data_IF_740021439860
#
_entry.id   IF_740021439860
#
_cell.length_a   1.000
_cell.length_b   1.000
_cell.length_c   1.000
_cell.angle_alpha   90.00
_cell.angle_beta   90.00
_cell.angle_gamma   90.00
#
_symmetry.space_group_name_H-M   'P 1'
#
loop_
_entity.id
_entity.type
_entity.pdbx_description
1 polymer ?
#
# COMPACT_ATOMS: atom_id res chain seq x y z
N UNK A 1 3.64 -15.23 -3.46
CA UNK A 1 4.06 -15.05 -2.09
C UNK A 1 5.30 -14.39 -1.70
N UNK A 2 4.95 -13.51 -0.92
CA UNK A 2 5.95 -12.30 -0.62
C UNK A 2 7.35 -12.69 0.04
N UNK A 3 8.32 -12.22 -0.90
CA UNK A 3 10.11 -12.96 -0.43
C UNK A 3 10.41 -11.65 0.80
N UNK A 4 10.96 -11.97 1.65
CA UNK A 4 11.36 -10.80 2.55
C UNK A 4 12.70 -11.68 3.17
N UNK A 5 13.30 -12.30 2.57
CA UNK A 5 14.85 -13.02 2.69
C UNK A 5 16.43 -12.14 2.88
N UNK A 6 15.71 -10.97 2.19
CA UNK A 6 16.73 -10.30 1.66
C UNK A 6 16.80 -8.91 2.37
N UNK A 7 17.72 -8.36 3.66
CA UNK A 7 17.31 -6.96 4.05
C UNK A 7 18.26 -6.05 3.29
N UNK A 8 18.22 -4.87 2.92
CA UNK A 8 18.58 -3.82 2.75
C UNK A 8 18.78 -3.01 3.29
N UNK A 9 19.87 -2.44 3.36
CA UNK A 9 19.77 -0.80 3.90
C UNK A 9 19.20 0.08 3.69
N UNK A 10 19.08 1.02 4.32
CA UNK A 10 18.45 2.31 4.20
C UNK A 10 19.03 3.12 2.88
N UNK A 11 20.44 3.03 2.76
CA UNK A 11 20.77 3.52 1.81
C UNK A 11 20.67 2.37 0.21
N UNK A 12 20.91 0.99 0.40
CA UNK A 12 20.61 0.73 -0.46
C UNK A 12 18.97 0.12 -0.87
N UNK A 13 18.19 0.53 -0.07
CA UNK A 13 16.78 0.85 -0.37
C UNK A 13 16.53 2.27 -1.05
N UNK A 14 17.10 3.56 -0.78
CA UNK A 14 17.11 4.91 -1.66
C UNK A 14 17.88 4.54 -3.07
N UNK A 15 19.31 3.70 -3.71
CA UNK A 15 19.38 3.80 -4.40
C UNK A 15 18.35 2.58 -5.61
N UNK A 16 17.88 1.30 -5.00
CA UNK A 16 16.85 1.13 -5.89
C UNK A 16 15.65 1.83 -6.12
N UNK A 17 15.41 2.78 -5.53
CA UNK A 17 14.02 3.64 -5.59
C UNK A 17 14.57 4.50 -6.64
N UNK A 18 15.57 5.28 -6.59
CA UNK A 18 16.17 5.76 -7.54
C UNK A 18 15.89 5.11 -8.90
N UNK A 19 15.94 4.15 -8.93
CA UNK A 19 16.41 3.45 -10.04
C UNK A 19 14.18 2.88 -10.64
N UNK A 20 13.67 3.01 -9.50
CA UNK A 20 12.56 2.63 -9.82
C UNK A 20 11.35 3.85 -9.37
N UNK A 21 11.77 4.90 -9.20
CA UNK A 21 10.29 5.96 -8.76
C UNK A 21 10.12 6.12 -10.05
N UNK A 22 10.36 5.84 -11.49
CA UNK A 22 9.41 5.75 -12.61
C UNK A 22 8.27 5.36 -12.77
N UNK A 23 8.52 4.06 -11.67
CA UNK A 23 7.62 2.91 -12.19
C UNK A 23 6.36 3.25 -11.04
N UNK A 24 5.93 4.45 -11.18
CA UNK A 24 4.31 5.02 -10.49
C UNK A 24 2.84 4.35 -11.41
N UNK A 25 2.24 4.34 -11.00
CA UNK A 25 1.56 3.63 -11.76
C UNK A 25 0.20 5.37 -12.39
N UNK A 26 -0.17 4.70 -13.52
CA UNK A 26 -1.03 5.49 -14.04
C UNK A 26 -2.08 5.73 -13.66
N UNK A 27 -3.03 7.05 -13.47
CA UNK A 27 -4.09 6.85 -12.92
C UNK A 27 -5.10 6.36 -13.28
N UNK A 28 -5.85 5.14 -12.40
CA UNK A 28 -6.90 4.62 -12.91
C UNK A 28 -6.63 3.21 -13.53
N UNK A 29 -5.54 3.30 -13.26
CA UNK A 29 -4.96 1.71 -13.49
C UNK A 29 -5.22 0.57 -12.79
N UNK A 30 -5.74 -0.54 -13.44
CA UNK A 30 -7.10 -1.40 -12.34
C UNK A 30 -5.58 -2.68 -12.27
N UNK A 31 -5.39 -3.11 -10.74
CA UNK A 31 -4.61 -4.18 -10.52
C UNK A 31 -4.99 -5.03 -9.75
N UNK A 32 -4.40 -6.26 -9.91
CA UNK A 32 -4.83 -7.37 -8.59
C UNK A 32 -3.93 -7.66 -7.72
N UNK A 33 -5.12 -7.56 -6.59
CA UNK A 33 -4.19 -7.65 -5.38
C UNK A 33 -4.74 -8.75 -4.39
N UNK A 34 -3.51 -9.34 -3.83
CA UNK A 34 -3.26 -10.39 -2.99
C UNK A 34 -3.61 -9.75 -1.64
N UNK A 35 -4.99 -10.25 -0.63
CA UNK A 35 -4.88 -9.62 0.78
C UNK A 35 -4.52 -10.64 1.63
N UNK A 36 -3.05 -10.04 1.94
CA UNK A 36 -2.33 -10.75 3.60
C UNK A 36 -2.81 -10.29 4.76
N UNK A 37 -3.75 -9.32 4.62
CA UNK A 37 -4.02 -8.73 5.98
C UNK A 37 -5.30 -8.29 5.82
N UNK A 38 -6.33 -9.26 6.23
CA UNK A 38 -8.00 -9.00 5.92
C UNK A 38 -8.49 -7.92 7.25
N UNK A 39 -9.44 -7.05 6.28
CA UNK A 39 -10.05 -6.23 7.32
C UNK A 39 -10.69 -7.00 8.35
N UNK A 40 -10.73 -6.46 9.97
CA UNK A 40 -10.71 -7.12 10.77
C UNK A 40 -9.68 -8.43 11.46
N UNK A 41 -8.47 -8.09 10.85
CA UNK A 41 -7.29 -9.08 11.27
C UNK A 41 -6.64 -7.99 12.09
N UNK A 42 -5.48 -8.95 12.87
CA UNK A 42 -4.40 -8.44 13.90
C UNK A 42 -3.09 -8.35 13.27
N UNK A 43 -2.50 -7.94 13.25
CA UNK A 43 -0.78 -7.66 12.15
C UNK A 43 -0.50 -9.11 13.36
N UNK A 44 0.29 -9.82 12.39
CA UNK A 44 0.66 -11.31 12.64
C UNK A 44 1.83 -11.19 13.85
N UNK A 45 2.45 -9.89 13.69
CA UNK A 45 4.18 -9.81 14.62
C UNK A 45 3.49 -8.61 15.86
N UNK A 46 2.61 -7.64 15.82
CA UNK A 46 1.93 -7.19 16.79
C UNK A 46 0.31 -6.65 16.90
N UNK A 47 0.34 -7.85 17.69
CA UNK A 47 -0.92 -8.13 17.93
C UNK A 47 -2.08 -7.06 18.65
N UNK A 48 -1.32 -6.50 18.74
CA UNK A 48 -2.36 -4.71 19.18
C UNK A 48 -2.92 -4.01 18.01
N UNK A 49 -2.19 -4.48 16.96
CA UNK A 49 -2.55 -3.54 15.63
C UNK A 49 -3.36 -4.32 14.81
N UNK A 50 -4.99 -3.97 14.71
CA UNK A 50 -5.68 -3.59 14.27
C UNK A 50 -6.19 -2.98 12.82
N UNK A 51 -6.44 -4.06 12.04
CA UNK A 51 -6.56 -3.62 10.86
C UNK A 51 -8.18 -3.30 10.26
N UNK A 52 -8.44 -2.56 10.39
CA UNK A 52 -9.67 -1.90 9.80
C UNK A 52 -10.22 -2.00 8.45
N UNK A 53 -9.32 -1.69 7.89
CA UNK A 53 -9.13 -2.14 6.38
C UNK A 53 -8.66 -3.61 5.77
N UNK A 54 -8.49 -3.75 4.36
CA UNK A 54 -8.10 -4.88 3.55
C UNK A 54 -6.65 -4.14 3.20
N UNK A 55 -6.15 -4.81 3.22
CA UNK A 55 -4.42 -4.86 2.82
C UNK A 55 -3.07 -5.94 2.29
N UNK A 56 -2.63 -5.71 2.02
CA UNK A 56 -1.95 -6.54 0.82
C UNK A 56 -0.92 -6.23 -0.12
N UNK A 57 -0.98 -6.58 -0.87
CA UNK A 57 0.40 -6.80 -1.95
C UNK A 57 -0.10 -6.95 -3.82
N UNK A 58 0.29 -5.86 -4.52
CA UNK A 58 0.26 -6.32 -5.83
C UNK A 58 0.73 -7.30 -6.78
N UNK A 59 0.68 -8.35 -6.95
CA UNK A 59 1.28 -9.24 -7.75
C UNK A 59 1.96 -8.81 -9.27
N UNK A 60 3.31 -8.82 -9.34
CA UNK A 60 3.77 -9.21 -10.31
C UNK A 60 4.65 -6.97 -10.22
N UNK A 61 4.04 -6.10 -9.55
CA UNK A 61 4.61 -5.05 -9.12
C UNK A 61 5.74 -4.89 -7.97
N UNK A 62 7.06 -5.10 -8.22
CA UNK A 62 8.07 -4.85 -7.28
C UNK A 62 8.10 -3.57 -6.70
N UNK A 63 8.14 -3.56 -5.47
CA UNK A 63 9.12 -1.79 -4.92
C UNK A 63 10.18 -1.84 -4.82
N UNK A 64 10.64 -0.53 -4.86
CA UNK A 64 11.67 -0.45 -4.75
C UNK A 64 13.15 -1.30 -3.64
N UNK A 65 12.18 -1.63 -2.09
CA UNK A 65 12.62 -2.21 -1.54
C UNK A 65 13.48 -3.43 -1.76
N UNK A 66 12.25 -4.32 -3.28
CA UNK A 66 12.91 -5.30 -3.35
C UNK A 66 11.48 -6.08 -3.57
N UNK A 67 10.49 -6.39 -2.90
CA UNK A 67 9.74 -7.13 -2.67
C UNK A 67 8.30 -6.51 -3.07
N UNK A 68 7.28 -7.06 -3.46
CA UNK A 68 5.92 -6.64 -4.37
C UNK A 68 5.20 -5.58 -3.10
N UNK A 69 4.86 -4.50 -4.36
CA UNK A 69 3.99 -3.47 -3.87
C UNK A 69 3.15 -3.61 -2.84
N UNK A 70 2.92 -3.03 -1.42
CA UNK A 70 2.34 -2.90 -0.92
C UNK A 70 1.12 -2.07 -1.27
N UNK A 71 -0.13 -2.33 -0.88
CA UNK A 71 -1.37 -1.52 -1.40
C UNK A 71 -2.14 -1.73 -0.28
N UNK A 72 -3.05 -0.32 0.09
CA UNK A 72 -4.19 -0.24 0.76
C UNK A 72 -5.30 0.01 0.29
N UNK A 73 -6.70 -1.46 0.18
CA UNK A 73 -7.79 -1.51 -0.35
C UNK A 73 -8.68 -1.14 0.55
N UNK A 74 -9.55 0.06 0.32
CA UNK A 74 -10.40 1.37 0.76
C UNK A 74 -11.61 0.75 -0.39
N UNK A 75 -12.97 1.33 0.42
CA UNK A 75 -14.03 1.88 -0.03
C UNK A 75 -15.00 0.13 0.04
N UNK A 76 -14.44 -0.75 0.60
CA UNK A 76 -15.08 -2.26 0.49
C UNK A 76 -15.28 -2.22 1.66
N UNK A 77 -16.31 -2.80 2.64
CA UNK A 77 -16.89 -3.18 3.95
C UNK A 77 -16.84 -4.80 4.36
N UNK A 78 -15.74 -5.13 4.19
CA UNK A 78 -16.44 -6.93 4.18
C UNK A 78 -14.33 -7.41 4.02
N UNK A 79 -14.27 -8.36 4.43
CA UNK A 79 -12.70 -9.18 4.64
C UNK A 79 -12.96 -9.87 2.79
N UNK A 80 -11.92 -9.68 2.38
CA UNK A 80 -11.66 -10.43 1.40
C UNK A 80 -10.14 -10.68 1.01
N UNK A 81 -10.43 -12.06 -0.12
CA UNK A 81 -8.63 -12.86 0.33
C UNK A 81 -7.89 -12.12 -1.12
N UNK A 82 -8.99 -11.76 -1.91
CA UNK A 82 -7.99 -10.66 -3.43
C UNK A 82 -8.93 -10.01 -3.78
N UNK A 83 -8.49 -8.72 -4.50
CA UNK A 83 -9.45 -7.57 -5.03
C UNK A 83 -8.88 -7.26 -5.84
N UNK A 84 -9.51 -6.73 -7.37
CA UNK A 84 -9.16 -5.99 -8.27
C UNK A 84 -9.43 -4.88 -8.10
N UNK A 85 -8.72 -3.49 -8.20
CA UNK A 85 -9.24 -2.21 -7.52
C UNK A 85 -8.01 -0.81 -8.54
N UNK A 86 -8.72 -0.03 -8.03
CA UNK A 86 -8.00 0.94 -9.29
C UNK A 86 -7.59 1.85 -8.26
N UNK A 87 -6.18 1.78 -8.69
CA UNK A 87 -5.12 2.78 -7.45
C UNK A 87 -5.77 3.94 -8.43
N UNK A 88 -6.06 5.17 -6.70
CA UNK A 88 -5.78 6.36 -6.75
C UNK A 88 -5.24 7.23 -6.10
N UNK A 89 -4.26 6.40 -5.52
CA UNK A 89 -3.38 7.46 -4.51
C UNK A 89 -2.05 6.67 -4.18
N UNK A 90 -0.86 7.74 -4.03
CA UNK A 90 0.50 6.59 -3.30
C UNK A 90 0.48 7.57 -1.83
N UNK A 91 0.30 6.73 -1.05
CA UNK A 91 1.13 7.38 0.33
C UNK A 91 2.80 7.17 0.50
N UNK A 92 2.85 8.45 0.48
CA UNK A 92 5.27 8.64 0.68
C UNK A 92 4.80 8.33 2.11
N UNK A 93 6.42 7.83 2.49
CA UNK A 93 6.53 7.88 3.54
C UNK A 93 7.72 8.63 3.65
N UNK A 94 7.93 9.75 4.18
CA UNK A 94 8.87 10.53 4.37
C UNK A 94 10.16 10.21 4.74
N UNK A 95 10.24 9.31 6.04
CA UNK A 95 11.19 9.05 7.15
C UNK A 95 11.41 7.55 6.46
N UNK A 96 10.81 6.84 6.03
CA UNK A 96 11.00 5.76 5.32
C UNK A 96 11.14 5.82 3.75
N UNK A 97 12.01 4.87 3.11
CA UNK A 97 11.68 4.91 2.17
C UNK A 97 10.76 3.73 0.94
N UNK A 98 9.82 3.69 1.99
CA UNK A 98 8.47 2.57 1.31
C UNK A 98 7.48 3.22 0.90
N UNK A 99 6.50 3.54 0.19
CA UNK A 99 5.37 3.96 -0.28
C UNK A 99 4.43 2.52 -0.27
N UNK A 100 3.59 3.41 0.13
CA UNK A 100 2.44 2.70 -0.06
C UNK A 100 0.74 2.48 -1.37
N UNK A 101 0.41 2.03 -1.84
CA UNK A 101 -0.48 2.32 -2.96
C UNK A 101 -1.87 2.09 -1.88
N UNK A 102 -2.82 3.05 -2.44
CA UNK A 102 -4.04 2.79 -2.64
C UNK A 102 -5.31 2.93 -3.45
N UNK A 103 -5.67 1.51 -3.17
CA UNK A 103 -6.73 1.13 -4.55
C UNK A 103 -8.06 0.83 -3.64
N UNK A 104 -9.02 1.42 -4.97
CA UNK A 104 -10.55 1.45 -4.48
C UNK A 104 -11.72 0.50 -5.84
N UNK A 105 -12.42 0.17 -5.48
CA UNK A 105 -13.49 -0.29 -6.24
C UNK A 105 -13.57 0.55 -7.86
N UNK A 106 -13.47 -0.04 -8.52
CA UNK A 106 -13.30 0.56 -10.20
C UNK A 106 -14.37 2.16 -10.36
N UNK A 107 -15.34 2.32 -9.65
CA UNK A 107 -16.14 3.15 -10.21
C UNK A 107 -16.57 3.62 -8.72
N UNK A 108 -15.01 3.92 -7.79
CA UNK A 108 -15.32 4.90 -6.28
C UNK A 108 -14.48 5.81 -6.73
N UNK A 109 -14.52 6.83 -6.10
CA UNK A 109 -13.11 8.11 -6.07
C UNK A 109 -12.97 7.92 -4.19
N UNK A 110 -12.32 9.11 -3.35
CA UNK A 110 -11.90 9.05 -2.52
C UNK A 110 -10.90 10.46 -2.86
N UNK A 111 -11.38 11.88 -1.58
CA UNK A 111 -10.25 12.41 -1.48
C UNK A 111 -9.16 12.18 -0.16
N UNK A 112 -8.03 12.68 -0.47
CA UNK A 112 -6.90 12.88 0.35
C UNK A 112 -7.16 12.56 2.07
N UNK A 113 -8.30 13.26 2.69
CA UNK A 113 -8.62 13.15 3.90
C UNK A 113 -9.46 12.10 3.99
N UNK A 114 -10.63 11.56 3.09
CA UNK A 114 -10.69 10.64 3.62
C UNK A 114 -9.95 9.12 3.50
N UNK A 115 -8.90 9.27 2.86
CA UNK A 115 -8.00 7.72 2.89
C UNK A 115 -7.16 8.06 3.84
N UNK A 116 -6.37 9.19 4.40
CA UNK A 116 -5.78 9.38 5.44
C UNK A 116 -6.58 9.00 6.63
N UNK A 117 -8.19 9.23 6.74
CA UNK A 117 -8.69 8.87 7.78
C UNK A 117 -8.67 7.30 8.45
N UNK A 118 -8.75 6.76 7.24
CA UNK A 118 -8.79 5.02 6.95
C UNK A 118 -7.68 4.35 7.31
N UNK A 119 -6.43 5.01 6.83
CA UNK A 119 -5.47 4.57 6.83
C UNK A 119 -4.36 4.72 8.12
N UNK A 120 -4.86 5.58 8.94
CA UNK A 120 -4.13 6.51 9.90
C UNK A 120 -3.88 5.40 11.28
N UNK A 121 -4.08 4.50 11.43
CA UNK A 121 -4.51 3.13 12.38
C UNK A 121 -2.75 2.87 12.35
N UNK A 122 -2.33 2.59 11.06
CA UNK A 122 -0.87 2.18 10.45
C UNK A 122 -0.02 3.41 10.28
N UNK A 123 -0.54 4.59 9.35
CA UNK A 123 0.27 5.64 9.14
C UNK A 123 0.50 6.63 10.26
N UNK A 124 0.11 6.90 11.15
CA UNK A 124 -0.40 7.42 12.27
C UNK A 124 1.45 7.69 13.31
N UNK A 125 2.17 6.37 12.10
CA UNK A 125 3.46 5.98 13.23
C UNK A 125 4.35 6.48 12.45
N UNK A 126 4.22 7.04 10.82
CA UNK A 126 5.16 7.61 10.13
C UNK A 126 4.29 8.93 9.67
N UNK A 127 5.89 9.94 9.16
CA UNK A 127 5.16 11.11 8.32
C UNK A 127 5.49 10.95 7.19
N UNK A 128 4.41 11.44 6.65
CA UNK A 128 3.06 10.22 5.31
C UNK A 128 2.79 11.81 4.99
N UNK A 129 2.88 11.49 3.43
CA UNK A 129 2.10 12.57 2.36
C UNK A 129 1.23 11.80 1.21
N UNK A 130 0.16 12.24 1.11
CA UNK A 130 -0.73 11.35 -0.01
C UNK A 130 -0.89 12.40 -1.15
N UNK A 131 -0.11 11.30 -2.49
CA UNK A 131 -0.12 11.97 -3.76
C UNK A 131 -1.03 11.10 -4.26
N UNK A 132 -2.15 12.18 -4.49
CA UNK A 132 -3.68 12.05 -5.65
C UNK A 132 -3.42 11.72 -7.38
N UNK A 133 -3.56 10.80 -7.90
CA UNK A 133 -3.66 10.33 -8.89
C UNK A 133 -4.56 11.10 -9.68
N UNK A 134 -4.80 11.70 -10.91
CA UNK A 134 -5.85 11.88 -11.93
C UNK A 134 -6.30 10.84 -12.34
#
# INVERSE_FOLDING_TARGET
MRIANIRLTKEEKKMKRTDQEKKKPSPGELVHIMIDRPMNSYHPEHKDLFYPVNYGYIEGIIAPDGEEQDVYVLGIDHPVKEFTGKVIAIIHRLNDVEDKWVAVPEDMTMTAQEIMEQVRFQEQYFETEIEMLE
#
